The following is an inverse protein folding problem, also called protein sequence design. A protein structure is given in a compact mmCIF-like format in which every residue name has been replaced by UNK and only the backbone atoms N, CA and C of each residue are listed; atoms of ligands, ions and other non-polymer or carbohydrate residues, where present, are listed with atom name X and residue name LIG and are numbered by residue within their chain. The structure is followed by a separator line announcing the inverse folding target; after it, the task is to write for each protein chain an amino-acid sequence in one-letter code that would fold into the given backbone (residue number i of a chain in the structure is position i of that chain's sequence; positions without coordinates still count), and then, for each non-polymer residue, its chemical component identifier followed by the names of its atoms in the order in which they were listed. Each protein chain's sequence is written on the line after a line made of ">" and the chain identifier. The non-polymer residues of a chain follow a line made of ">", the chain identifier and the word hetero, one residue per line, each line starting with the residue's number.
data_IF_383889983005
#
_entry.id   IF_383889983005
#
_cell.length_a   1.000
_cell.length_b   1.000
_cell.length_c   1.000
_cell.angle_alpha   90.00
_cell.angle_beta   90.00
_cell.angle_gamma   90.00
#
_symmetry.space_group_name_H-M   'P 1'
#
loop_
_entity.id
_entity.type
_entity.pdbx_description
1 polymer ?
#
# COMPACT_ATOMS: atom_id res chain seq x y z
N UNK A 1 20.83 -4.00 -31.13
CA UNK A 1 21.11 -4.98 -30.08
C UNK A 1 21.69 -4.14 -28.93
N UNK A 2 22.64 -3.08 -29.14
CA UNK A 2 23.47 -2.24 -28.02
C UNK A 2 22.15 -1.33 -27.17
N UNK A 3 21.23 -0.83 -28.64
CA UNK A 3 19.95 -0.03 -27.49
C UNK A 3 19.68 -0.35 -26.61
N UNK A 4 18.86 -1.46 -26.65
CA UNK A 4 18.76 -2.04 -25.39
C UNK A 4 19.23 -2.42 -23.99
N UNK A 5 20.62 -2.54 -24.62
CA UNK A 5 21.51 -2.82 -22.86
C UNK A 5 21.67 -1.07 -22.14
N UNK A 6 21.68 -0.13 -23.58
CA UNK A 6 21.31 0.99 -22.54
C UNK A 6 20.00 1.59 -22.20
N UNK A 7 19.00 1.69 -22.70
CA UNK A 7 17.60 0.80 -22.23
C UNK A 7 18.01 0.38 -20.88
N UNK A 8 17.95 -0.48 -20.73
CA UNK A 8 17.88 -1.81 -19.28
C UNK A 8 19.17 -0.84 -18.06
N UNK A 9 19.46 -0.24 -18.49
CA UNK A 9 20.73 0.31 -17.99
C UNK A 9 20.06 1.66 -16.73
N UNK A 10 19.26 2.54 -17.96
CA UNK A 10 18.56 3.69 -17.34
C UNK A 10 17.40 3.51 -16.66
N UNK A 11 17.14 2.20 -16.68
CA UNK A 11 16.14 1.49 -15.66
C UNK A 11 16.18 1.15 -14.27
N UNK A 12 17.48 1.58 -13.92
CA UNK A 12 18.29 1.50 -12.54
C UNK A 12 16.72 2.01 -11.58
N UNK A 13 16.35 1.31 -10.81
CA UNK A 13 15.48 2.05 -9.62
C UNK A 13 16.01 3.38 -9.16
N UNK A 14 16.01 4.37 -8.75
CA UNK A 14 16.65 5.29 -7.79
C UNK A 14 16.55 4.83 -6.41
N UNK A 15 16.66 3.51 -5.76
CA UNK A 15 16.81 2.91 -4.60
C UNK A 15 16.77 4.06 -3.35
N UNK A 16 16.03 4.86 -2.92
CA UNK A 16 15.87 5.38 -1.68
C UNK A 16 16.14 4.49 -0.20
N UNK A 17 17.53 5.13 0.42
CA UNK A 17 17.48 4.74 1.46
C UNK A 17 16.24 4.31 2.74
N UNK A 18 15.97 3.59 3.13
CA UNK A 18 14.96 3.76 4.38
C UNK A 18 15.21 4.60 5.22
N UNK A 19 14.23 5.66 5.30
CA UNK A 19 13.46 6.82 5.76
C UNK A 19 12.24 6.81 6.47
N UNK A 20 12.62 7.96 7.78
CA UNK A 20 10.79 7.79 8.82
C UNK A 20 10.45 8.14 7.51
N UNK A 21 10.59 9.15 6.17
CA UNK A 21 9.60 9.74 5.35
C UNK A 21 8.60 8.58 4.49
N UNK A 22 9.74 7.48 4.51
CA UNK A 22 9.20 6.84 3.34
C UNK A 22 8.18 5.55 4.43
N UNK A 23 8.27 5.12 5.82
CA UNK A 23 7.12 4.68 6.47
C UNK A 23 6.16 6.08 6.98
N UNK A 24 5.99 6.72 6.62
CA UNK A 24 5.33 7.68 6.52
C UNK A 24 3.92 7.69 5.64
N UNK A 25 4.90 7.78 3.95
CA UNK A 25 4.21 7.46 3.26
C UNK A 25 2.91 6.00 2.84
N UNK A 26 4.47 5.09 3.64
CA UNK A 26 3.58 3.97 3.24
C UNK A 26 2.21 3.38 4.80
N UNK A 27 1.95 4.07 5.83
CA UNK A 27 1.28 4.21 6.84
C UNK A 27 0.48 5.30 5.57
N UNK A 28 0.34 6.84 5.58
CA UNK A 28 -0.89 7.13 4.44
C UNK A 28 -1.30 6.24 3.65
N UNK A 29 -0.73 5.32 3.10
CA UNK A 29 -1.35 4.80 1.68
C UNK A 29 -2.20 3.44 2.09
N UNK A 30 -1.68 2.61 3.35
CA UNK A 30 -2.60 2.23 4.09
C UNK A 30 -3.75 2.63 4.35
N UNK A 31 -3.47 3.92 5.07
CA UNK A 31 -4.97 4.56 6.05
C UNK A 31 -5.96 4.75 4.99
N UNK A 32 -4.98 5.72 3.30
CA UNK A 32 -5.93 6.00 2.20
C UNK A 32 -6.94 4.22 1.92
N UNK A 33 -5.82 3.04 1.38
CA UNK A 33 -7.12 2.25 1.52
C UNK A 33 -7.60 1.01 2.32
N UNK A 34 -7.63 1.35 3.53
CA UNK A 34 -8.70 0.85 4.35
C UNK A 34 -10.13 2.09 4.25
N UNK A 35 -9.96 3.33 4.13
CA UNK A 35 -11.12 4.10 3.41
C UNK A 35 -11.54 3.53 2.35
N UNK A 36 -11.04 3.18 1.56
CA UNK A 36 -11.53 2.80 0.11
C UNK A 36 -12.43 1.38 0.57
N UNK A 37 -11.16 0.51 1.11
CA UNK A 37 -11.87 -0.78 1.13
C UNK A 37 -12.96 -0.34 2.01
N UNK A 38 -13.38 0.15 2.94
CA UNK A 38 -14.74 0.12 4.05
C UNK A 38 -15.89 0.62 2.77
N UNK A 39 -15.98 1.75 1.21
CA UNK A 39 -16.59 1.94 0.60
C UNK A 39 -16.82 0.87 -0.46
N UNK A 40 -15.82 -0.04 -1.09
CA UNK A 40 -15.49 -1.04 -1.74
C UNK A 40 -15.56 -2.41 -1.59
N UNK A 41 -15.73 -2.50 -0.19
CA UNK A 41 -16.16 -3.98 0.21
C UNK A 41 -17.66 -4.09 0.12
N UNK A 42 -18.01 -5.17 -0.95
CA UNK A 42 -19.29 -4.79 -1.07
C UNK A 42 -20.26 -6.61 -0.13
N UNK A 43 -19.49 -7.40 0.17
CA UNK A 43 -19.57 -8.61 0.85
C UNK A 43 -18.79 -8.30 2.35
N UNK A 44 -18.92 -7.46 3.08
CA UNK A 44 -18.25 -7.58 4.44
C UNK A 44 -18.62 -8.54 5.57
N UNK A 45 -17.49 -9.11 5.74
CA UNK A 45 -17.59 -9.99 6.59
C UNK A 45 -18.08 -11.69 6.69
N UNK A 46 -17.50 -11.51 5.49
CA UNK A 46 -17.57 -13.26 4.88
C UNK A 46 -16.03 -13.68 5.45
N UNK A 47 -15.93 -13.73 6.99
CA UNK A 47 -14.58 -14.60 7.19
C UNK A 47 -14.40 -14.49 8.73
N UNK A 48 -13.48 -14.93 9.62
CA UNK A 48 -12.92 -14.78 10.82
C UNK A 48 -13.34 -13.36 11.18
N UNK A 49 -14.15 -13.15 12.43
CA UNK A 49 -14.20 -11.82 13.39
C UNK A 49 -12.88 -11.61 13.90
N UNK A 50 -12.23 -10.13 13.63
CA UNK A 50 -11.02 -10.06 14.16
C UNK A 50 -11.11 -10.24 15.94
N UNK A 51 -10.30 -10.92 16.45
CA UNK A 51 -10.37 -10.99 17.84
C UNK A 51 -10.17 -9.86 19.04
N UNK A 52 -10.33 -8.89 18.41
CA UNK A 52 -10.16 -8.09 18.91
C UNK A 52 -11.12 -7.05 19.51
N UNK A 53 -11.85 -6.63 20.44
CA UNK A 53 -13.15 -5.33 20.73
C UNK A 53 -12.82 -4.83 19.48
N UNK A 54 -13.82 -4.69 18.38
CA UNK A 54 -14.00 -3.54 17.20
C UNK A 54 -14.82 -2.47 18.11
N UNK A 55 -14.55 -0.95 17.98
CA UNK A 55 -15.84 0.24 18.18
C UNK A 55 -16.73 -0.37 17.22
N UNK A 56 -17.60 -0.05 17.26
CA UNK A 56 -19.01 -0.45 16.76
C UNK A 56 -18.47 0.01 14.74
N UNK A 57 -17.90 1.44 14.60
CA UNK A 57 -17.46 1.45 13.77
C UNK A 57 -17.05 0.67 12.54
N UNK A 58 -16.53 -0.44 12.81
CA UNK A 58 -15.90 -1.54 12.60
C UNK A 58 -16.26 -2.75 12.17
N UNK A 59 -17.50 -2.53 13.01
CA UNK A 59 -18.49 -3.79 13.18
C UNK A 59 -18.44 -5.01 11.97
N UNK A 60 -18.60 -4.93 10.61
CA UNK A 60 -18.02 -5.82 9.46
C UNK A 60 -16.70 -5.64 9.24
N UNK A 61 -16.18 -4.87 9.93
CA UNK A 61 -14.33 -5.37 8.95
C UNK A 61 -13.85 -6.66 9.68
N UNK A 62 -13.84 -7.69 9.34
CA UNK A 62 -13.34 -9.00 9.24
C UNK A 62 -11.97 -9.12 9.02
N UNK A 63 -10.80 -9.70 9.50
CA UNK A 63 -9.37 -10.32 9.44
C UNK A 63 -9.21 -10.08 7.71
N UNK A 64 -9.88 -10.61 7.28
CA UNK A 64 -10.01 -10.89 5.27
C UNK A 64 -9.66 -9.17 4.72
N UNK A 65 -10.54 -8.54 5.84
CA UNK A 65 -10.78 -7.33 4.83
C UNK A 65 -9.27 -6.12 5.60
N UNK A 66 -9.21 -6.30 6.74
CA UNK A 66 -7.93 -5.31 6.89
C UNK A 66 -6.88 -5.78 6.18
N UNK A 67 -6.59 -7.99 5.92
CA UNK A 67 -5.46 -7.67 5.08
C UNK A 67 -5.26 -7.50 3.93
N UNK A 68 -6.49 -7.67 3.12
CA UNK A 68 -6.33 -7.30 1.85
C UNK A 68 -6.83 -5.97 1.51
N UNK A 69 -6.95 -4.78 2.49
CA UNK A 69 -6.71 -3.35 2.38
C UNK A 69 -5.23 -3.37 2.63
N UNK A 70 -4.91 -3.95 3.62
CA UNK A 70 -3.15 -3.62 3.50
C UNK A 70 -2.68 -3.78 2.68
N UNK A 71 -2.70 -4.94 2.42
CA UNK A 71 -1.71 -5.97 1.01
C UNK A 71 -2.34 -4.34 0.13
N UNK A 72 -3.24 -4.15 -0.29
CA UNK A 72 -3.31 -2.90 -1.18
C UNK A 72 -2.70 -1.67 -0.99
N UNK A 73 -2.50 -1.59 0.51
CA UNK A 73 -2.14 -0.03 0.86
C UNK A 73 -0.60 -0.54 0.39
N UNK A 74 -0.22 -1.65 0.68
CA UNK A 74 1.42 -2.07 0.28
C UNK A 74 1.76 -2.21 -1.25
N UNK A 75 0.99 -2.36 -1.79
CA UNK A 75 1.35 -1.92 -2.93
C UNK A 75 1.45 -0.90 -3.79
N UNK A 76 0.20 -0.10 -3.23
CA UNK A 76 0.09 1.21 -3.65
C UNK A 76 1.38 2.07 -3.06
N UNK A 77 1.68 2.14 -1.86
CA UNK A 77 2.67 2.43 -0.92
C UNK A 77 4.01 2.25 -1.65
N UNK A 78 4.08 0.96 -2.47
CA UNK A 78 5.37 1.21 -3.06
C UNK A 78 5.48 1.37 -4.31
N UNK A 79 4.81 1.73 -4.97
CA UNK A 79 4.37 2.51 -6.11
C UNK A 79 4.61 3.71 -5.53
N UNK A 80 4.02 4.23 -4.88
CA UNK A 80 4.43 6.00 -4.53
C UNK A 80 5.48 5.74 -3.81
N UNK A 81 6.21 5.20 -3.42
CA UNK A 81 7.16 5.72 -2.72
C UNK A 81 8.35 5.34 -4.18
N UNK A 82 8.31 4.47 -5.09
CA UNK A 82 9.41 3.80 -6.09
C UNK A 82 9.07 5.59 -6.75
N UNK A 83 7.62 5.67 -7.06
CA UNK A 83 7.53 6.69 -8.04
C UNK A 83 7.75 8.14 -7.43
N UNK A 84 7.86 8.78 -6.27
CA UNK A 84 8.36 9.64 -5.39
C UNK A 84 10.20 9.49 -5.40
N UNK A 85 10.49 8.48 -5.35
CA UNK A 85 12.03 8.60 -5.55
C UNK A 85 12.48 8.72 -7.34
N UNK A 86 12.00 8.11 -8.05
CA UNK A 86 12.14 8.35 -9.15
C UNK A 86 12.28 10.31 -9.37
N UNK A 87 11.22 10.57 -8.86
CA UNK A 87 10.66 11.94 -8.97
C UNK A 87 11.99 13.15 -8.80
N UNK A 88 12.97 12.34 -7.47
CA UNK A 88 13.84 12.87 -6.60
C UNK A 88 13.53 13.83 -5.52
N UNK A 89 11.92 13.51 -5.47
CA UNK A 89 10.86 14.39 -4.08
C UNK A 89 11.44 13.32 -2.95
N UNK A 90 11.88 12.48 -2.82
CA UNK A 90 11.99 11.81 -1.68
C UNK A 90 13.24 11.14 -1.45
#
# INVERSE_FOLDING_TARGET
>A
MMTNFILAVQSTPSTIDWNPSVALVMIMSNLFCIAIGRYAIQNSGQGPSLPVPKPEVWDKFGLPELLATTSLGHILGAGIILGLGNAGVL
#
